data_IF_809101907643
#
_entry.id   IF_809101907643
#
_cell.length_a   1.000
_cell.length_b   1.000
_cell.length_c   1.000
_cell.angle_alpha   90.00
_cell.angle_beta   90.00
_cell.angle_gamma   90.00
#
_symmetry.space_group_name_H-M   'P 1'
#
loop_
_entity.id
_entity.type
_entity.pdbx_description
1 polymer ?
#
# COMPACT_ATOMS: atom_id res chain seq x y z
N UNK A 1 48.92 28.06 80.07
CA UNK A 1 49.78 28.70 79.63
C UNK A 1 50.06 27.92 78.29
N UNK A 2 50.84 28.70 77.17
CA UNK A 2 50.70 29.10 75.52
C UNK A 2 51.39 27.55 74.65
N UNK A 3 51.02 27.65 73.63
CA UNK A 3 51.69 27.61 72.54
C UNK A 3 51.09 25.92 72.07
N UNK A 4 50.53 25.63 71.02
CA UNK A 4 50.20 26.75 69.57
C UNK A 4 50.92 25.77 68.52
N UNK A 5 49.67 25.40 67.28
CA UNK A 5 49.50 25.02 65.99
C UNK A 5 49.20 25.25 64.86
N UNK A 6 49.64 26.18 64.24
CA UNK A 6 48.93 26.82 63.04
C UNK A 6 48.70 25.55 62.38
N UNK A 7 47.63 26.46 61.63
CA UNK A 7 47.27 25.72 60.05
C UNK A 7 48.17 26.02 59.41
N UNK A 8 47.97 25.30 58.46
CA UNK A 8 48.56 25.17 56.54
C UNK A 8 47.60 24.59 55.69
N UNK A 9 47.28 25.61 54.91
CA UNK A 9 46.48 24.93 53.76
C UNK A 9 47.02 24.13 52.91
N UNK A 10 46.55 22.81 52.55
CA UNK A 10 47.11 21.99 50.80
C UNK A 10 45.70 21.15 51.06
N UNK A 11 44.50 21.71 51.02
CA UNK A 11 43.87 20.65 50.55
C UNK A 11 43.12 21.78 48.92
N UNK A 12 43.95 21.22 48.06
CA UNK A 12 43.38 21.74 46.52
C UNK A 12 44.32 21.31 45.51
N UNK A 13 44.18 20.21 45.03
CA UNK A 13 44.89 19.38 44.27
C UNK A 13 44.82 18.07 43.69
N UNK A 14 44.03 17.35 44.37
CA UNK A 14 43.91 16.24 43.45
C UNK A 14 42.05 15.34 43.60
N UNK A 15 41.32 16.66 42.91
CA UNK A 15 40.18 16.52 43.24
C UNK A 15 39.54 16.75 41.18
N UNK A 16 40.53 16.99 40.14
CA UNK A 16 40.97 17.97 39.09
C UNK A 16 41.24 16.84 38.26
N UNK A 17 41.66 15.45 38.64
CA UNK A 17 41.97 14.31 37.59
C UNK A 17 41.04 13.22 36.94
N UNK A 18 39.80 13.29 37.45
CA UNK A 18 39.02 12.02 37.46
C UNK A 18 37.46 12.63 36.58
N UNK A 19 37.04 13.97 36.85
CA UNK A 19 36.34 14.60 36.01
C UNK A 19 35.90 15.24 34.72
N UNK A 20 37.29 14.62 33.84
CA UNK A 20 37.57 14.95 32.62
C UNK A 20 37.52 13.69 31.70
N UNK A 21 37.52 12.91 31.84
CA UNK A 21 36.81 11.44 31.57
C UNK A 21 35.62 11.58 31.18
N UNK A 22 34.29 12.18 31.66
CA UNK A 22 32.70 12.02 30.74
C UNK A 22 32.22 13.21 29.99
N UNK A 23 31.94 13.26 28.96
CA UNK A 23 31.49 13.93 28.37
C UNK A 23 32.43 14.39 26.88
N UNK A 24 33.35 13.21 26.56
CA UNK A 24 33.88 13.91 24.87
C UNK A 24 33.61 12.37 24.28
N UNK A 25 32.17 12.32 24.03
CA UNK A 25 32.03 11.27 22.83
C UNK A 25 32.88 11.86 21.38
N UNK A 26 34.20 10.98 21.17
CA UNK A 26 34.72 11.57 20.02
C UNK A 26 33.35 11.48 18.79
N UNK A 27 33.32 11.99 17.67
CA UNK A 27 32.61 12.29 16.79
C UNK A 27 32.83 11.37 16.15
N UNK A 28 32.06 9.83 15.26
CA UNK A 28 32.17 8.74 14.65
C UNK A 28 32.26 9.61 13.65
N UNK A 29 33.16 8.99 12.68
CA UNK A 29 32.80 9.38 11.13
C UNK A 29 32.71 8.39 10.49
N UNK A 30 32.04 8.40 9.37
CA UNK A 30 32.00 8.07 8.12
C UNK A 30 32.13 8.19 6.75
N UNK A 31 32.82 8.09 5.76
CA UNK A 31 33.03 8.16 4.64
C UNK A 31 34.22 9.73 4.31
N UNK A 32 34.51 10.18 5.26
CA UNK A 32 35.53 10.91 5.55
C UNK A 32 35.15 12.31 6.27
N UNK A 33 33.83 12.22 6.82
CA UNK A 33 33.01 13.72 7.69
C UNK A 33 32.43 12.68 9.18
N UNK A 34 31.62 13.63 10.15
CA UNK A 34 31.25 13.00 11.11
C UNK A 34 29.45 12.35 10.47
N UNK A 35 29.63 11.21 10.86
CA UNK A 35 28.49 10.36 10.72
C UNK A 35 27.31 11.04 11.53
N UNK A 36 26.38 11.03 10.72
CA UNK A 36 25.06 11.77 10.76
C UNK A 36 24.29 10.41 11.67
N UNK A 37 23.87 10.16 13.03
CA UNK A 37 23.59 9.26 13.62
C UNK A 37 21.65 9.52 13.67
N UNK A 38 21.13 8.60 13.43
CA UNK A 38 19.56 8.29 13.78
C UNK A 38 18.99 7.04 14.56
N UNK A 39 18.33 7.17 15.28
CA UNK A 39 17.61 6.52 16.34
C UNK A 39 17.16 4.71 15.31
N UNK A 40 17.88 4.23 16.04
CA UNK A 40 18.02 2.48 15.24
C UNK A 40 16.28 1.91 15.59
N UNK A 41 15.94 2.29 16.23
CA UNK A 41 13.93 1.28 16.34
C UNK A 41 13.15 2.05 15.51
N UNK A 42 12.84 3.68 15.45
CA UNK A 42 12.61 4.32 15.17
C UNK A 42 12.22 4.07 13.30
N UNK A 43 14.13 4.22 12.95
CA UNK A 43 14.21 3.80 11.37
C UNK A 43 14.23 2.58 10.92
N UNK A 44 14.26 1.50 11.62
CA UNK A 44 13.78 0.10 11.17
C UNK A 44 12.54 0.22 11.18
N UNK A 45 11.45 0.52 12.22
CA UNK A 45 10.41 0.14 12.05
C UNK A 45 9.74 1.07 10.40
N UNK A 46 10.46 1.82 10.40
CA UNK A 46 10.02 2.90 9.42
C UNK A 46 10.15 2.19 8.21
N UNK A 47 11.44 1.64 7.84
CA UNK A 47 12.00 0.33 6.93
C UNK A 47 11.05 -0.39 6.98
N UNK A 48 9.92 -0.84 7.69
CA UNK A 48 9.40 -2.00 7.48
C UNK A 48 10.59 -3.64 8.25
N UNK A 49 11.35 -3.32 9.07
CA UNK A 49 12.02 -4.26 9.68
C UNK A 49 11.38 -4.61 11.36
N UNK A 50 11.78 -5.98 11.28
CA UNK A 50 11.17 -6.40 12.78
C UNK A 50 12.58 -5.84 13.66
N UNK A 51 12.30 -5.64 14.88
CA UNK A 51 13.80 -5.37 15.77
C UNK A 51 13.71 -5.86 16.72
N UNK A 52 14.44 -6.86 17.33
CA UNK A 52 14.55 -7.74 18.40
C UNK A 52 15.36 -7.74 18.98
N UNK A 53 15.67 -7.06 20.50
CA UNK A 53 17.07 -7.11 21.72
C UNK A 53 16.50 -8.00 22.80
N UNK A 54 18.34 -8.71 22.35
CA UNK A 54 18.18 -9.90 23.67
C UNK A 54 19.01 -9.24 24.61
N UNK A 55 19.25 -9.01 26.07
CA UNK A 55 19.76 -8.29 26.69
C UNK A 55 20.62 -8.79 27.62
N UNK A 56 20.55 -10.78 27.73
CA UNK A 56 21.60 -10.99 27.86
C UNK A 56 22.96 -11.57 26.75
N UNK A 57 22.63 -11.35 25.58
CA UNK A 57 23.31 -11.61 24.58
C UNK A 57 24.31 -10.44 24.12
N UNK A 58 22.92 -9.00 24.34
CA UNK A 58 23.57 -7.51 24.21
C UNK A 58 23.50 -7.62 22.82
N UNK A 59 22.56 -8.28 22.19
CA UNK A 59 22.39 -8.11 20.80
C UNK A 59 21.00 -7.80 20.12
N UNK A 60 21.39 -7.41 18.99
CA UNK A 60 20.11 -6.90 17.93
C UNK A 60 19.77 -7.96 16.93
N UNK A 61 18.98 -8.50 16.92
CA UNK A 61 18.15 -9.31 16.22
C UNK A 61 17.58 -8.40 14.63
N UNK A 62 18.11 -8.21 14.14
CA UNK A 62 17.24 -7.40 13.14
C UNK A 62 16.34 -8.31 11.92
N UNK A 63 15.26 -8.14 11.15
CA UNK A 63 14.27 -9.25 10.41
C UNK A 63 13.72 -8.41 9.73
N UNK A 64 14.05 -8.50 8.23
CA UNK A 64 13.32 -8.13 7.06
C UNK A 64 13.35 -8.96 5.96
N UNK A 65 12.58 -9.55 5.79
CA UNK A 65 12.01 -10.28 4.25
C UNK A 65 12.78 -11.49 4.27
N UNK A 66 13.91 -11.76 3.20
CA UNK A 66 14.78 -12.56 3.48
C UNK A 66 16.35 -12.44 4.19
N UNK A 67 16.31 -10.90 4.92
CA UNK A 67 17.23 -10.41 5.65
C UNK A 67 17.73 -10.79 7.35
N UNK A 68 18.70 -11.76 7.42
CA UNK A 68 18.49 -12.18 8.87
C UNK A 68 19.55 -11.70 9.14
N UNK A 69 19.25 -10.25 10.74
CA UNK A 69 20.47 -10.01 10.84
C UNK A 69 20.69 -9.81 12.33
N UNK A 70 22.35 -9.72 12.68
CA UNK A 70 22.74 -10.01 13.75
C UNK A 70 23.68 -8.89 14.16
N UNK A 71 23.42 -8.11 15.24
CA UNK A 71 24.77 -6.93 15.51
C UNK A 71 24.97 -6.41 16.57
N UNK A 72 25.97 -6.28 17.45
CA UNK A 72 26.03 -5.90 18.73
C UNK A 72 26.48 -4.69 18.78
N UNK A 73 26.27 -4.03 19.88
CA UNK A 73 26.22 -2.24 20.11
C UNK A 73 27.97 -2.18 19.91
N UNK A 74 28.59 -1.52 19.49
CA UNK A 74 30.51 -1.13 19.28
C UNK A 74 31.10 -2.28 18.52
N UNK A 75 30.17 -2.75 18.34
CA UNK A 75 31.33 -3.86 16.92
C UNK A 75 31.03 -3.31 16.34
N UNK A 76 32.47 -3.55 15.48
CA UNK A 76 33.01 -3.15 13.89
C UNK A 76 32.19 -3.81 13.02
N UNK A 77 31.25 -5.04 13.26
CA UNK A 77 31.05 -5.79 12.63
C UNK A 77 29.81 -6.30 12.90
N UNK A 78 29.15 -7.03 11.76
CA UNK A 78 27.59 -7.39 11.74
C UNK A 78 27.72 -8.67 11.32
N UNK A 79 26.34 -9.66 11.40
CA UNK A 79 26.56 -11.00 10.78
C UNK A 79 25.12 -10.73 9.73
N UNK A 80 25.15 -10.78 8.64
CA UNK A 80 23.88 -10.40 7.76
C UNK A 80 23.98 -12.33 7.16
N UNK A 81 22.83 -13.12 7.34
CA UNK A 81 22.69 -14.55 7.21
C UNK A 81 23.31 -14.80 7.12
N UNK A 82 24.41 -15.49 8.23
CA UNK A 82 25.10 -16.06 8.87
C UNK A 82 26.91 -15.67 7.90
N UNK A 83 26.82 -14.54 7.60
CA UNK A 83 28.22 -13.99 6.89
C UNK A 83 28.48 -12.70 7.14
N UNK A 84 29.74 -12.29 7.77
CA UNK A 84 30.22 -11.58 8.16
C UNK A 84 30.27 -10.10 7.38
N UNK A 85 29.56 -9.01 7.77
CA UNK A 85 29.75 -8.05 7.14
C UNK A 85 30.56 -6.78 8.13
N UNK A 86 31.31 -5.77 7.71
CA UNK A 86 31.93 -4.65 8.06
C UNK A 86 31.32 -3.69 8.36
N UNK A 87 31.22 -3.35 9.28
CA UNK A 87 30.41 -1.77 9.78
C UNK A 87 31.28 -0.26 9.52
N UNK A 88 30.90 0.67 8.95
CA UNK A 88 31.98 1.77 8.67
C UNK A 88 31.47 2.50 10.21
N UNK A 89 30.45 2.55 10.51
CA UNK A 89 30.17 2.93 11.82
C UNK A 89 29.02 1.89 12.44
N UNK A 90 29.90 1.44 14.45
CA UNK A 90 29.11 0.56 14.64
C UNK A 90 27.95 1.19 15.18
N UNK A 91 26.69 0.35 15.81
CA UNK A 91 25.68 0.40 16.82
C UNK A 91 25.82 1.15 18.14
N UNK A 92 25.65 2.34 17.98
CA UNK A 92 26.21 3.15 19.74
C UNK A 92 25.17 3.13 20.47
N UNK A 93 25.28 2.95 21.69
CA UNK A 93 24.02 2.95 22.52
C UNK A 93 24.29 4.35 22.67
N UNK A 94 22.98 5.36 23.35
CA UNK A 94 22.95 6.56 24.12
C UNK A 94 21.72 7.15 24.71
N UNK A 95 21.90 6.95 25.90
CA UNK A 95 20.93 7.17 27.11
C UNK A 95 19.52 5.77 26.99
N UNK A 96 20.44 4.52 27.05
CA UNK A 96 19.64 3.35 26.44
C UNK A 96 19.12 3.10 25.25
N UNK A 97 19.10 4.05 24.35
CA UNK A 97 18.66 3.98 22.69
C UNK A 97 19.76 3.72 22.10
N UNK A 98 19.65 3.02 20.76
CA UNK A 98 20.41 2.27 20.06
C UNK A 98 20.16 3.29 18.63
N UNK A 99 21.40 4.01 18.47
CA UNK A 99 21.95 4.72 17.36
C UNK A 99 22.37 4.18 16.24
N UNK A 100 22.12 4.38 14.55
CA UNK A 100 23.10 3.85 14.02
C UNK A 100 23.49 4.72 12.73
N UNK A 101 24.01 4.86 11.87
CA UNK A 101 24.56 5.83 10.71
C UNK A 101 23.02 6.01 9.99
N UNK A 102 22.97 6.76 9.00
CA UNK A 102 21.72 7.54 8.25
C UNK A 102 22.03 6.30 7.08
N UNK A 103 23.46 5.86 6.53
CA UNK A 103 23.48 4.66 5.82
C UNK A 103 23.57 3.52 5.97
N UNK A 104 23.26 2.89 7.43
CA UNK A 104 23.27 1.81 8.03
C UNK A 104 22.61 0.83 7.28
N UNK A 105 20.85 0.82 7.17
CA UNK A 105 20.01 0.61 5.90
C UNK A 105 20.46 -0.10 4.98
N UNK A 106 21.37 0.95 4.46
CA UNK A 106 21.75 0.54 3.03
C UNK A 106 23.08 -0.56 3.24
N UNK A 107 23.70 0.32 3.96
CA UNK A 107 25.05 -0.65 3.94
C UNK A 107 24.79 -2.27 4.60
N UNK A 108 24.16 -2.42 5.42
CA UNK A 108 23.30 -3.80 5.84
C UNK A 108 22.59 -4.47 5.05
N UNK A 109 21.33 -3.97 4.45
CA UNK A 109 20.16 -4.50 3.76
C UNK A 109 20.09 -4.73 2.69
N UNK A 110 21.37 -4.35 1.93
CA UNK A 110 21.87 -3.69 0.24
C UNK A 110 23.29 -4.43 0.22
N UNK A 111 23.77 -4.61 1.37
CA UNK A 111 25.44 -5.25 1.07
C UNK A 111 25.60 -6.49 -0.09
N UNK A 112 24.21 -6.93 -0.20
CA UNK A 112 24.70 -8.46 -1.26
C UNK A 112 24.70 -9.48 -0.57
N UNK A 113 25.04 -9.41 0.95
CA UNK A 113 25.31 -10.67 2.12
C UNK A 113 23.42 -11.51 1.56
N UNK A 114 22.17 -10.46 1.46
CA UNK A 114 20.93 -11.24 1.15
C UNK A 114 21.14 -11.51 0.04
N UNK A 115 21.00 -12.93 -0.40
CA UNK A 115 20.96 -13.33 -1.68
C UNK A 115 19.28 -13.47 -1.83
N UNK A 116 18.50 -13.22 -1.54
CA UNK A 116 17.38 -13.33 -1.73
C UNK A 116 16.65 -13.23 -3.15
N UNK A 117 16.42 -11.72 -3.17
CA UNK A 117 16.87 -10.97 -4.58
C UNK A 117 18.17 -11.37 -5.08
N UNK A 118 18.00 -11.48 -6.55
CA UNK A 118 19.08 -11.48 -7.58
C UNK A 118 18.46 -10.33 -9.13
N UNK A 119 19.55 -10.14 -9.47
CA UNK A 119 19.47 -9.12 -10.62
C UNK A 119 19.27 -9.79 -12.02
N UNK A 120 17.59 -9.57 -12.63
CA UNK A 120 17.74 -10.26 -13.48
C UNK A 120 18.23 -9.48 -14.84
N UNK A 121 19.63 -10.48 -15.72
CA UNK A 121 20.02 -10.13 -16.51
C UNK A 121 19.55 -10.03 -18.17
N UNK A 122 18.78 -10.94 -18.15
CA UNK A 122 17.63 -11.08 -19.07
C UNK A 122 15.63 -11.30 -18.87
N UNK A 123 15.17 -9.67 -18.99
CA UNK A 123 13.75 -9.86 -18.56
C UNK A 123 13.25 -10.97 -19.37
N UNK A 124 12.21 -11.54 -18.56
CA UNK A 124 11.55 -12.68 -18.79
C UNK A 124 9.95 -12.22 -19.51
N UNK A 125 10.20 -13.14 -20.95
CA UNK A 125 8.60 -12.33 -21.56
C UNK A 125 8.07 -12.06 -21.51
N UNK A 126 7.22 -12.73 -20.15
CA UNK A 126 6.41 -13.04 -19.65
C UNK A 126 6.13 -11.22 -17.86
N UNK A 127 7.59 -10.72 -18.19
CA UNK A 127 7.30 -9.87 -16.92
C UNK A 127 6.36 -8.83 -17.20
N UNK A 128 5.45 -8.84 -16.11
CA UNK A 128 4.24 -7.59 -16.14
C UNK A 128 5.04 -6.28 -16.85
N UNK A 129 3.88 -5.13 -17.35
CA UNK A 129 4.27 -3.98 -17.55
C UNK A 129 4.62 -3.03 -16.57
N UNK A 130 6.07 -2.35 -16.68
CA UNK A 130 6.63 -1.59 -15.87
C UNK A 130 5.82 -0.16 -15.87
N UNK A 131 5.88 0.50 -14.80
CA UNK A 131 5.72 1.72 -14.40
C UNK A 131 5.21 2.33 -16.04
N UNK A 132 6.42 2.23 -16.78
CA UNK A 132 6.62 3.01 -17.65
C UNK A 132 6.25 2.54 -18.99
N UNK A 133 5.84 1.58 -19.10
CA UNK A 133 5.15 0.74 -20.06
C UNK A 133 3.88 1.01 -20.20
N UNK A 134 3.30 1.24 -18.76
CA UNK A 134 1.74 1.17 -18.21
C UNK A 134 1.89 3.02 -18.76
N UNK A 135 2.22 3.93 -18.56
CA UNK A 135 2.60 5.56 -19.01
C UNK A 135 2.45 5.43 -20.39
N UNK A 136 2.93 4.84 -21.04
CA UNK A 136 3.22 4.91 -22.51
C UNK A 136 2.43 4.54 -23.31
N UNK A 137 1.71 3.02 -22.81
CA UNK A 137 0.68 2.26 -23.26
C UNK A 137 -0.98 3.70 -23.21
N UNK A 138 -0.66 4.04 -22.13
CA UNK A 138 -2.32 5.37 -21.89
C UNK A 138 -1.86 6.52 -22.82
N UNK A 139 0.03 7.07 -22.99
CA UNK A 139 -0.27 8.56 -24.19
C UNK A 139 -0.21 8.14 -25.43
N UNK A 140 0.00 6.17 -25.75
CA UNK A 140 -0.04 6.25 -27.05
C UNK A 140 -1.87 5.92 -27.74
N UNK A 141 -2.64 5.33 -26.88
CA UNK A 141 -3.87 5.32 -27.34
C UNK A 141 -4.91 6.68 -26.85
N UNK A 142 -4.19 7.73 -26.24
CA UNK A 142 -4.64 8.78 -25.49
C UNK A 142 -4.27 10.15 -26.97
N UNK A 143 -3.40 9.57 -27.52
CA UNK A 143 -2.80 10.24 -28.98
C UNK A 143 -3.72 9.78 -30.08
N UNK A 144 -4.56 8.79 -30.53
CA UNK A 144 -5.58 8.84 -31.10
C UNK A 144 -5.86 9.53 -31.48
N UNK A 145 -7.15 9.53 -32.76
CA UNK A 145 -8.04 10.71 -33.04
C UNK A 145 -9.56 10.13 -32.57
N UNK A 146 -9.22 8.36 -32.00
CA UNK A 146 -11.06 8.02 -31.59
C UNK A 146 -10.71 8.48 -29.91
N UNK A 147 -9.92 8.30 -29.90
CA UNK A 147 -10.06 8.53 -27.73
C UNK A 147 -10.83 9.86 -27.51
N UNK A 148 -12.28 9.42 -26.38
CA UNK A 148 -12.77 10.39 -26.39
C UNK A 148 -12.16 10.77 -24.13
N UNK A 149 -12.28 12.11 -24.29
CA UNK A 149 -12.32 12.50 -22.48
C UNK A 149 -13.05 12.10 -22.13
N UNK A 150 -12.55 11.20 -20.38
CA UNK A 150 -13.39 10.86 -19.56
C UNK A 150 -13.39 8.87 -19.78
N UNK A 151 -12.68 9.11 -21.20
CA UNK A 151 -12.44 7.53 -21.28
C UNK A 151 -11.14 6.88 -19.97
N UNK A 152 -12.39 5.57 -19.21
CA UNK A 152 -10.91 5.04 -18.02
C UNK A 152 -10.31 3.64 -18.45
N UNK A 153 -9.38 3.34 -17.90
CA UNK A 153 -8.99 1.83 -18.15
C UNK A 153 -9.66 0.50 -17.22
N UNK A 154 -10.27 0.09 -17.39
CA UNK A 154 -10.46 -1.22 -16.94
C UNK A 154 -9.34 -2.47 -16.66
N UNK A 155 -8.43 -1.88 -18.00
CA UNK A 155 -7.16 -3.24 -17.90
C UNK A 155 -5.78 -2.41 -18.66
N UNK A 156 -4.63 -2.72 -17.92
CA UNK A 156 -3.93 -2.63 -18.82
C UNK A 156 -2.59 -3.44 -18.70
N UNK A 157 -2.57 -4.62 -19.91
CA UNK A 157 -1.60 -5.76 -19.19
C UNK A 157 -0.59 -6.24 -20.40
N UNK A 158 0.18 -6.91 -20.23
CA UNK A 158 1.06 -7.54 -21.31
C UNK A 158 0.40 -8.43 -22.80
N UNK A 159 0.48 -7.94 -23.39
CA UNK A 159 0.05 -8.14 -24.52
C UNK A 159 0.69 -9.89 -24.60
N UNK A 160 0.11 -10.84 -24.49
CA UNK A 160 1.63 -12.18 -24.19
C UNK A 160 1.99 -12.86 -25.17
N UNK A 161 3.67 -12.53 -25.49
CA UNK A 161 3.99 -13.61 -26.98
C UNK A 161 3.86 -14.83 -27.26
N UNK A 162 4.17 -14.80 -28.34
CA UNK A 162 3.42 -16.23 -28.30
C UNK A 162 4.28 -17.63 -27.69
N UNK A 163 3.30 -18.41 -26.81
CA UNK A 163 3.74 -19.91 -25.97
C UNK A 163 5.00 -20.09 -26.48
N UNK A 164 5.23 -20.74 -27.87
CA UNK A 164 6.51 -21.77 -28.37
C UNK A 164 8.11 -20.34 -28.18
N UNK A 165 7.75 -18.89 -28.38
CA UNK A 165 8.78 -18.02 -27.79
C UNK A 165 9.09 -17.92 -26.75
N UNK A 166 8.03 -18.05 -25.34
CA UNK A 166 8.15 -17.72 -24.07
C UNK A 166 8.82 -19.48 -23.82
N UNK A 167 8.18 -20.53 -24.37
CA UNK A 167 8.78 -21.36 -23.83
C UNK A 167 10.42 -22.01 -24.40
N UNK A 168 10.44 -21.11 -25.59
CA UNK A 168 12.14 -21.39 -26.33
C UNK A 168 13.18 -20.41 -25.22
N UNK A 169 12.23 -19.46 -25.05
CA UNK A 169 13.33 -18.06 -23.62
C UNK A 169 13.85 -19.63 -22.55
N UNK A 170 12.57 -19.82 -21.82
CA UNK A 170 12.50 -20.25 -20.53
C UNK A 170 13.34 -21.71 -20.35
N UNK A 171 13.41 -22.40 -21.75
CA UNK A 171 13.84 -23.73 -21.26
C UNK A 171 15.44 -23.75 -22.41
N UNK A 172 15.84 -23.08 -23.41
CA UNK A 172 16.81 -22.86 -23.78
C UNK A 172 17.48 -21.36 -23.94
N UNK A 173 16.91 -20.38 -23.26
CA UNK A 173 17.69 -19.21 -23.42
C UNK A 173 17.73 -18.35 -24.47
N UNK A 174 16.53 -18.61 -25.67
CA UNK A 174 16.53 -18.22 -26.82
C UNK A 174 15.54 -17.39 -26.32
N UNK A 175 16.08 -15.63 -26.88
CA UNK A 175 15.56 -14.59 -26.94
C UNK A 175 14.00 -14.45 -28.21
N UNK A 176 12.97 -13.76 -27.24
CA UNK A 176 12.20 -13.53 -28.02
C UNK A 176 11.92 -12.02 -28.90
N UNK A 177 11.98 -12.76 -29.97
CA UNK A 177 12.59 -11.62 -31.26
C UNK A 177 10.93 -10.83 -31.57
N UNK A 178 10.49 -10.33 -30.99
CA UNK A 178 9.17 -9.65 -31.36
C UNK A 178 8.73 -8.39 -29.89
N UNK A 179 8.39 -7.41 -30.62
CA UNK A 179 8.01 -5.84 -29.85
C UNK A 179 7.38 -6.03 -28.64
N UNK A 180 7.73 -5.77 -27.38
CA UNK A 180 6.46 -5.39 -26.28
C UNK A 180 5.69 -5.03 -26.54
N UNK A 181 4.26 -5.51 -26.53
CA UNK A 181 2.90 -4.90 -26.97
C UNK A 181 2.41 -5.19 -25.21
N UNK A 182 0.97 -4.08 -25.31
CA UNK A 182 0.01 -4.45 -24.47
C UNK A 182 -1.20 -4.00 -24.85
N UNK A 183 -2.36 -4.88 -24.02
CA UNK A 183 -3.24 -4.92 -24.11
C UNK A 183 -4.06 -3.99 -23.38
N UNK A 184 -5.09 -3.26 -23.40
CA UNK A 184 -5.55 -1.65 -23.53
C UNK A 184 -7.21 -1.90 -23.56
N UNK A 185 -7.91 -2.20 -22.42
CA UNK A 185 -9.10 -2.22 -22.39
C UNK A 185 -9.87 -0.93 -21.70
N UNK A 186 -10.54 -0.28 -22.49
CA UNK A 186 -11.15 1.35 -22.17
C UNK A 186 -12.52 0.79 -21.86
N UNK A 187 -12.60 1.85 -21.14
CA UNK A 187 -14.40 2.03 -20.71
C UNK A 187 -14.52 3.70 -21.21
N UNK A 188 -15.43 3.90 -22.30
CA UNK A 188 -16.07 5.51 -22.77
C UNK A 188 -17.39 5.21 -22.81
N UNK A 189 -17.29 5.89 -21.36
CA UNK A 189 -18.57 6.01 -20.66
C UNK A 189 -19.04 4.50 -20.24
N UNK A 190 -20.26 4.25 -20.89
CA UNK A 190 -20.32 2.38 -20.94
C UNK A 190 -20.09 1.53 -21.98
N UNK A 191 -19.00 1.91 -22.92
CA UNK A 191 -19.16 1.22 -23.89
C UNK A 191 -17.15 0.47 -23.56
N UNK A 192 -17.36 -0.17 -23.88
CA UNK A 192 -15.86 -1.17 -23.97
C UNK A 192 -15.14 -1.23 -25.34
N UNK A 193 -13.71 -0.38 -25.07
CA UNK A 193 -13.07 -0.89 -26.35
C UNK A 193 -12.01 -1.49 -26.21
N UNK A 194 -11.28 -2.79 -26.98
CA UNK A 194 -9.63 -3.44 -26.61
C UNK A 194 -8.69 -2.70 -27.61
N UNK A 195 -8.02 -2.19 -27.56
CA UNK A 195 -6.95 -2.13 -28.05
C UNK A 195 -5.68 -2.49 -28.05
N UNK A 196 -4.77 -2.74 -28.63
CA UNK A 196 -2.89 -3.52 -28.31
C UNK A 196 -2.31 -2.74 -29.37
N UNK A 197 -1.55 -2.00 -28.10
CA UNK A 197 -0.63 -1.54 -28.35
C UNK A 197 0.86 -1.91 -28.56
N UNK A 198 1.89 -1.17 -29.26
CA UNK A 198 3.23 -1.65 -29.46
C UNK A 198 4.33 -0.38 -29.05
N UNK A 199 4.52 -1.01 -27.72
CA UNK A 199 5.23 -0.17 -26.68
C UNK A 199 7.08 0.06 -27.82
N UNK A 200 7.75 -0.44 -28.26
CA UNK A 200 8.70 0.08 -28.46
C UNK A 200 8.64 0.59 -30.32
N UNK A 201 7.81 0.80 -31.05
CA UNK A 201 6.98 1.69 -31.79
C UNK A 201 6.64 2.75 -31.38
N UNK A 202 5.78 2.66 -30.33
CA UNK A 202 4.91 3.63 -30.16
C UNK A 202 3.64 3.76 -30.82
N UNK A 203 3.16 2.62 -31.65
CA UNK A 203 1.47 2.54 -32.24
C UNK A 203 0.38 1.88 -31.60
N UNK A 204 -0.60 2.41 -31.92
CA UNK A 204 -1.57 1.27 -32.04
C UNK A 204 -1.42 0.36 -32.97
N UNK A 205 -1.97 -1.06 -32.84
CA UNK A 205 -1.56 -2.17 -33.70
C UNK A 205 -3.56 -2.53 -33.87
N UNK A 206 -4.34 -1.95 -33.15
CA UNK A 206 -5.71 -2.23 -33.31
C UNK A 206 -6.56 -1.68 -32.11
N UNK A 207 -7.21 -1.26 -32.42
CA UNK A 207 -9.09 -0.46 -31.47
C UNK A 207 -10.18 -1.08 -31.94
N UNK A 208 -10.49 -1.51 -31.04
CA UNK A 208 -12.08 -2.83 -31.64
C UNK A 208 -13.14 -2.36 -30.50
N UNK A 209 -14.08 -1.37 -30.89
CA UNK A 209 -15.36 -1.75 -29.69
C UNK A 209 -16.06 -2.77 -29.64
N UNK A 210 -15.67 -3.24 -28.50
CA UNK A 210 -16.85 -4.21 -28.06
C UNK A 210 -18.12 -4.02 -27.67
N UNK A 211 -19.20 -4.74 -29.10
CA UNK A 211 -20.61 -4.28 -29.13
C UNK A 211 -21.19 -5.61 -27.66
N UNK A 212 -22.36 -5.07 -26.96
CA UNK A 212 -22.59 -5.79 -25.68
C UNK A 212 -21.88 -5.91 -24.77
N UNK A 213 -20.75 -5.53 -24.66
CA UNK A 213 -20.27 -5.98 -23.38
C UNK A 213 -20.36 -4.84 -22.34
N UNK A 214 -20.00 -5.15 -21.55
CA UNK A 214 -20.17 -3.60 -20.07
C UNK A 214 -19.21 -3.90 -19.17
N UNK A 215 -18.30 -2.78 -19.45
CA UNK A 215 -17.21 -2.76 -18.73
C UNK A 215 -17.60 -3.11 -16.92
N UNK A 216 -16.14 -3.40 -16.50
CA UNK A 216 -16.31 -3.96 -14.71
C UNK A 216 -16.64 -2.66 -13.88
N UNK A 217 -17.07 -3.22 -12.81
CA UNK A 217 -17.13 -1.90 -11.99
C UNK A 217 -16.17 -1.07 -12.07
N UNK A 218 -15.92 0.23 -11.33
CA UNK A 218 -14.54 0.89 -11.50
C UNK A 218 -14.58 1.55 -10.07
N UNK A 219 -13.36 2.00 -9.62
CA UNK A 219 -13.31 2.47 -8.33
C UNK A 219 -14.26 3.85 -7.95
N UNK A 220 -14.34 4.75 -8.64
CA UNK A 220 -14.98 5.95 -9.21
C UNK A 220 -16.69 5.06 -9.16
N UNK A 221 -16.71 4.50 -9.71
CA UNK A 221 -17.95 4.09 -9.43
C UNK A 221 -18.66 4.08 -7.83
N UNK A 222 -18.22 3.92 -7.08
CA UNK A 222 -18.17 3.26 -5.81
C UNK A 222 -18.37 5.22 -4.80
N UNK A 223 -17.90 6.12 -5.47
CA UNK A 223 -18.19 7.39 -4.99
C UNK A 223 -18.88 8.02 -5.93
N UNK A 224 -19.52 7.69 -7.18
CA UNK A 224 -20.94 7.75 -7.68
C UNK A 224 -21.86 7.25 -7.35
N UNK A 225 -21.89 6.30 -6.46
CA UNK A 225 -22.95 5.43 -6.00
C UNK A 225 -23.26 6.45 -4.76
N UNK A 226 -22.50 6.40 -4.15
CA UNK A 226 -23.00 7.21 -2.84
C UNK A 226 -23.15 8.37 -3.14
N UNK A 227 -22.60 9.29 -3.77
CA UNK A 227 -23.14 11.20 -4.11
C UNK A 227 -24.75 10.65 -4.49
N UNK A 228 -24.35 9.98 -5.72
CA UNK A 228 -25.98 9.78 -6.31
C UNK A 228 -27.02 9.02 -4.85
N UNK A 229 -26.94 8.34 -4.43
CA UNK A 229 -27.44 8.25 -2.56
C UNK A 229 -27.59 8.97 -1.70
N UNK A 230 -27.07 10.48 -1.72
CA UNK A 230 -26.76 11.18 -1.42
C UNK A 230 -27.68 12.17 -1.00
N UNK A 231 -27.39 12.43 -2.68
CA UNK A 231 -28.11 13.78 -3.06
C UNK A 231 -29.85 13.36 -3.26
N UNK A 232 -29.91 12.02 -3.17
CA UNK A 232 -31.75 11.76 -3.89
C UNK A 232 -32.75 12.08 -2.61
N UNK A 233 -33.14 12.90 -2.05
CA UNK A 233 -34.67 13.08 -1.98
C UNK A 233 -35.66 12.44 -1.96
N UNK A 234 -35.89 11.21 -2.88
CA UNK A 234 -36.35 10.39 -2.83
C UNK A 234 -36.38 9.24 -1.92
N UNK A 235 -34.91 8.78 -1.97
CA UNK A 235 -34.17 7.61 -1.33
C UNK A 235 -33.82 8.44 0.32
N UNK A 236 -33.75 9.75 0.79
CA UNK A 236 -33.59 10.26 2.03
C UNK A 236 -34.76 10.01 2.45
N UNK A 237 -36.49 10.13 1.93
CA UNK A 237 -38.08 10.00 2.61
C UNK A 237 -37.54 8.37 2.43
N UNK A 238 -37.39 7.48 1.79
CA UNK A 238 -37.26 6.47 1.96
C UNK A 238 -36.61 5.85 3.58
N UNK A 239 -35.23 6.25 3.52
CA UNK A 239 -34.58 6.17 4.86
C UNK A 239 -35.63 6.71 5.95
N UNK A 240 -36.22 7.40 5.71
CA UNK A 240 -36.72 7.91 6.94
C UNK A 240 -37.78 6.80 7.69
N UNK A 241 -38.41 6.35 6.83
CA UNK A 241 -39.29 5.24 6.74
C UNK A 241 -38.51 3.84 7.69
N UNK A 242 -37.19 3.90 7.28
CA UNK A 242 -36.42 3.12 8.13
C UNK A 242 -35.96 3.12 9.55
N UNK A 243 -36.39 4.86 9.95
CA UNK A 243 -35.99 5.07 11.17
C UNK A 243 -34.12 5.98 11.17
N UNK A 244 -34.06 5.95 9.74
CA UNK A 244 -32.58 6.94 9.51
C UNK A 244 -33.26 8.30 9.35
N UNK A 245 -32.53 9.34 10.27
CA UNK A 245 -32.79 10.23 9.92
C UNK A 245 -31.47 11.07 9.67
N UNK A 246 -30.64 10.60 9.57
CA UNK A 246 -29.33 11.20 8.90
C UNK A 246 -28.66 10.55 7.83
N UNK A 247 -28.96 10.86 6.59
CA UNK A 247 -28.32 10.16 5.27
C UNK A 247 -26.86 10.10 5.34
N UNK A 248 -26.41 10.98 5.94
CA UNK A 248 -24.74 11.22 5.86
C UNK A 248 -24.57 10.44 7.23
N UNK A 249 -24.51 9.37 7.63
CA UNK A 249 -24.34 8.10 7.85
C UNK A 249 -24.74 6.72 7.42
N UNK A 250 -25.64 6.61 6.11
CA UNK A 250 -25.53 5.61 5.27
C UNK A 250 -24.40 5.25 3.96
N UNK A 251 -23.48 4.33 4.16
CA UNK A 251 -23.19 3.34 3.50
C UNK A 251 -23.24 2.66 2.85
N UNK A 252 -23.16 3.17 1.08
CA UNK A 252 -23.33 2.03 -0.04
C UNK A 252 -22.74 1.44 -0.73
N UNK A 253 -23.03 0.34 -0.62
CA UNK A 253 -22.52 -0.95 -1.52
C UNK A 253 -23.35 -1.54 -2.85
N UNK A 254 -22.39 -0.79 -3.83
CA UNK A 254 -22.14 -1.35 -5.35
C UNK A 254 -22.34 -2.57 -6.05
N UNK A 255 -23.60 -3.48 -6.09
CA UNK A 255 -23.75 -4.68 -6.95
C UNK A 255 -23.95 -4.61 -7.87
N UNK A 256 -23.34 -5.89 -9.09
CA UNK A 256 -23.79 -6.09 -10.22
C UNK A 256 -25.17 -6.95 -10.02
N UNK A 257 -25.76 -6.46 -11.28
CA UNK A 257 -27.26 -6.32 -11.21
C UNK A 257 -27.84 -8.00 -11.71
N UNK A 258 -26.54 -8.30 -12.45
CA UNK A 258 -26.91 -9.61 -12.95
C UNK A 258 -27.43 -9.56 -14.62
N UNK A 259 -28.05 -10.89 -15.15
CA UNK A 259 -28.96 -10.69 -16.19
C UNK A 259 -30.43 -12.14 -15.42
N UNK A 260 -31.50 -11.05 -15.69
CA UNK A 260 -32.49 -12.31 -15.39
C UNK A 260 -33.70 -12.21 -16.58
N UNK A 261 -32.90 -12.32 -17.88
CA UNK A 261 -33.75 -12.48 -19.34
C UNK A 261 -35.05 -11.30 -19.01
N UNK A 262 -34.93 -9.71 -18.34
CA UNK A 262 -36.27 -8.69 -18.78
C UNK A 262 -36.81 -8.82 -17.34
N UNK A 263 -36.92 -9.94 -16.43
CA UNK A 263 -38.00 -10.87 -15.11
C UNK A 263 -37.76 -9.60 -14.25
N UNK A 264 -36.28 -8.75 -13.92
CA UNK A 264 -35.82 -7.71 -12.99
C UNK A 264 -36.40 -6.66 -13.58
N UNK A 265 -37.27 -6.13 -14.61
CA UNK A 265 -37.50 -5.15 -15.51
C UNK A 265 -36.28 -4.24 -15.43
N UNK A 266 -34.79 -4.82 -15.71
CA UNK A 266 -33.95 -3.51 -16.26
C UNK A 266 -33.71 -3.85 -17.65
N UNK A 267 -33.20 -2.17 -17.71
CA UNK A 267 -32.57 -2.35 -19.22
C UNK A 267 -31.45 -3.14 -19.51
N UNK A 268 -31.38 -3.92 -20.64
CA UNK A 268 -30.16 -4.91 -20.75
C UNK A 268 -28.81 -3.54 -20.75
N UNK A 269 -29.05 -2.77 -21.89
CA UNK A 269 -28.19 -2.04 -22.78
C UNK A 269 -27.41 -0.52 -21.63
N UNK A 270 -28.13 -0.62 -20.37
CA UNK A 270 -28.05 0.58 -19.56
C UNK A 270 -26.71 -0.09 -18.48
N UNK A 271 -25.90 0.94 -17.87
CA UNK A 271 -24.59 0.92 -17.18
C UNK A 271 -25.32 0.69 -15.36
N UNK A 272 -25.88 -0.46 -14.85
CA UNK A 272 -26.41 -0.21 -13.69
C UNK A 272 -25.61 -1.07 -12.55
N UNK A 273 -26.03 -0.49 -11.41
CA UNK A 273 -25.53 -1.10 -10.25
C UNK A 273 -27.16 -1.13 -9.42
N UNK A 274 -26.82 -2.23 -8.49
CA UNK A 274 -27.94 -2.73 -7.70
C UNK A 274 -26.86 -1.67 -6.50
N UNK A 275 -27.42 -0.80 -5.08
CA UNK A 275 -27.08 -0.76 -3.82
C UNK A 275 -27.75 -1.14 -3.14
N UNK A 276 -26.88 -2.11 -2.30
CA UNK A 276 -27.74 -2.39 -0.59
C UNK A 276 -26.66 -1.02 0.08
N UNK A 277 -27.43 -1.09 1.38
CA UNK A 277 -27.09 0.31 2.19
C UNK A 277 -27.48 -0.34 3.44
N UNK A 278 -26.02 0.37 4.19
CA UNK A 278 -25.80 -0.27 5.72
C UNK A 278 -25.74 1.41 6.56
N UNK A 279 -25.85 1.42 7.65
CA UNK A 279 -25.68 2.23 8.44
C UNK A 279 -24.62 2.43 9.26
N UNK A 280 -23.89 3.18 9.32
CA UNK A 280 -22.77 4.10 10.38
C UNK A 280 -22.96 4.00 11.69
N UNK A 281 -22.35 3.21 12.34
CA UNK A 281 -22.92 3.46 14.29
C UNK A 281 -21.79 4.32 14.68
N UNK A 282 -20.34 4.59 14.41
CA UNK A 282 -18.82 4.68 14.31
C UNK A 282 -18.08 3.26 15.07
N UNK A 283 -18.89 2.44 14.92
CA UNK A 283 -18.26 1.02 15.75
C UNK A 283 -16.94 0.34 14.55
N UNK A 284 -17.08 1.04 13.71
CA UNK A 284 -16.18 0.30 12.32
C UNK A 284 -16.77 -1.08 11.34
N UNK A 285 -17.67 -0.48 11.48
CA UNK A 285 -18.39 -1.97 11.10
C UNK A 285 -19.81 -1.87 10.50
N UNK A 286 -19.85 -1.12 9.81
CA UNK A 286 -21.38 -0.85 9.12
C UNK A 286 -21.59 -2.21 8.63
N UNK A 287 -21.02 -3.35 8.04
CA UNK A 287 -22.16 -4.45 7.54
C UNK A 287 -22.64 -5.49 8.75
N UNK A 288 -22.34 -4.82 10.20
CA UNK A 288 -23.26 -5.19 10.97
C UNK A 288 -24.77 -4.83 10.73
N UNK A 289 -25.01 -3.50 10.54
CA UNK A 289 -26.14 -2.92 10.66
C UNK A 289 -26.92 -2.08 9.10
N UNK A 290 -27.10 -3.83 8.75
CA UNK A 290 -27.97 -3.77 7.24
C UNK A 290 -28.90 -3.09 7.27
N UNK A 291 -29.43 -2.10 6.12
CA UNK A 291 -30.98 -1.51 6.19
C UNK A 291 -31.74 -2.34 5.19
N UNK A 292 -32.25 -3.42 5.65
CA UNK A 292 -32.58 -4.76 5.16
C UNK A 292 -33.84 -4.06 4.30
N UNK A 293 -34.43 -5.24 3.32
CA UNK A 293 -35.36 -4.77 2.45
C UNK A 293 -35.34 -3.28 1.77
N UNK A 294 -34.34 -2.88 1.20
CA UNK A 294 -33.76 -1.18 0.77
C UNK A 294 -33.22 -2.05 -0.22
N UNK A 295 -33.77 -1.48 -1.93
CA UNK A 295 -32.12 -1.56 -3.12
C UNK A 295 -32.25 -0.55 -3.73
N UNK A 296 -31.95 0.36 -4.35
CA UNK A 296 -31.58 1.29 -5.23
C UNK A 296 -30.97 0.76 -6.45
N UNK A 297 -31.84 0.90 -7.62
CA UNK A 297 -31.16 0.98 -8.76
C UNK A 297 -30.16 1.88 -9.41
N UNK A 298 -28.98 2.46 -9.81
CA UNK A 298 -28.50 3.38 -10.00
C UNK A 298 -27.93 3.15 -11.45
N UNK A 299 -28.31 3.82 -12.65
CA UNK A 299 -27.85 4.40 -13.75
C UNK A 299 -26.35 5.20 -13.89
N UNK A 300 -25.33 4.83 -14.02
CA UNK A 300 -23.71 5.26 -13.69
C UNK A 300 -23.42 6.27 -14.95
N UNK A 301 -24.47 6.32 -15.94
CA UNK A 301 -24.30 7.25 -17.20
C UNK A 301 -25.11 8.19 -17.06
N UNK A 302 -26.11 8.23 -16.88
CA UNK A 302 -27.28 9.44 -16.14
C UNK A 302 -27.28 9.95 -14.94
N UNK A 303 -26.48 8.90 -14.01
CA UNK A 303 -26.06 9.75 -12.66
C UNK A 303 -27.28 10.03 -11.83
N UNK A 304 -28.38 8.89 -12.04
CA UNK A 304 -29.21 8.81 -10.92
C UNK A 304 -29.86 7.49 -10.37
N UNK A 305 -31.01 7.30 -9.60
CA UNK A 305 -31.98 6.15 -9.00
C UNK A 305 -32.75 6.27 -10.23
N UNK A 306 -32.92 5.09 -11.12
CA UNK A 306 -34.01 4.59 -11.76
C UNK A 306 -34.89 3.55 -11.19
N UNK A 307 -34.72 3.27 -10.26
CA UNK A 307 -35.50 2.40 -9.61
C UNK A 307 -35.25 2.06 -7.80
N UNK A 308 -36.60 2.22 -7.05
CA UNK A 308 -36.18 1.90 -5.72
C UNK A 308 -37.15 0.68 -5.44
N UNK A 309 -36.33 -0.22 -4.64
CA UNK A 309 -37.32 -1.42 -4.84
C UNK A 309 -37.32 -1.33 -2.63
N UNK A 310 -39.19 -1.27 -2.05
CA UNK A 310 -39.13 -1.37 -0.92
C UNK A 310 -39.56 -3.07 -0.74
N UNK A 311 -39.25 -3.37 0.68
CA UNK A 311 -40.58 -4.84 1.68
C UNK A 311 -40.85 -3.99 2.48
N UNK A 312 -40.92 -5.32 3.40
CA UNK A 312 -41.25 -4.86 4.61
C UNK A 312 -40.12 -4.06 5.46
N UNK A 313 -40.35 -3.21 6.32
CA UNK A 313 -39.22 -2.45 7.26
C UNK A 313 -38.76 -3.46 7.92
N UNK A 314 -37.72 -3.72 8.11
CA UNK A 314 -36.68 -4.29 9.37
C UNK A 314 -35.84 -3.19 10.26
N UNK A 315 -35.93 -3.40 11.50
CA UNK A 315 -35.08 -2.28 12.27
C UNK A 315 -34.06 -2.97 11.49
N UNK A 316 -32.90 -1.66 12.06
CA UNK A 316 -31.78 -1.62 11.58
C UNK A 316 -31.01 -2.29 12.74
N UNK A 317 -30.06 -3.60 13.52
CA UNK A 317 -29.79 -3.74 13.95
C UNK A 317 -28.02 -2.88 15.00
N UNK A 318 -28.45 -2.45 15.97
CA UNK A 318 -27.62 -0.95 16.54
C UNK A 318 -26.74 -1.62 17.38
N UNK A 319 -26.75 -2.81 17.98
CA UNK A 319 -25.34 -2.99 18.60
C UNK A 319 -23.82 -3.20 18.07
N UNK A 320 -23.00 -2.77 18.79
CA UNK A 320 -22.14 -2.75 18.22
C UNK A 320 -21.45 -3.94 17.53
N UNK A 321 -20.68 -4.29 16.90
CA UNK A 321 -20.06 -5.26 16.05
C UNK A 321 -18.21 -5.42 16.23
N UNK A 322 -17.58 -4.39 16.38
CA UNK A 322 -16.09 -4.24 16.05
C UNK A 322 -15.30 -5.50 15.70
N UNK A 323 -14.40 -5.65 14.58
CA UNK A 323 -13.60 -6.77 14.61
C UNK A 323 -12.19 -6.40 14.56
N UNK A 324 -11.79 -5.06 14.87
CA UNK A 324 -10.58 -4.15 15.15
C UNK A 324 -9.92 -4.17 16.44
N UNK A 325 -10.39 -5.20 17.40
CA UNK A 325 -9.85 -5.35 18.49
C UNK A 325 -10.16 -4.09 19.92
N UNK A 326 -11.13 -3.12 19.44
CA UNK A 326 -11.04 -1.67 20.10
C UNK A 326 -11.57 -2.26 21.21
N UNK A 327 -12.78 -3.32 21.19
CA UNK A 327 -13.35 -3.92 21.90
C UNK A 327 -13.20 -4.99 23.09
N UNK A 328 -11.73 -5.28 22.87
CA UNK A 328 -11.03 -6.57 23.64
C UNK A 328 -9.84 -5.80 25.06
N UNK A 329 -10.46 -6.30 25.96
CA UNK A 329 -9.87 -6.16 26.98
C UNK A 329 -8.06 -6.97 26.99
N UNK A 330 -7.06 -6.10 27.01
CA UNK A 330 -5.55 -6.71 26.95
C UNK A 330 -5.60 -8.19 28.17
N UNK A 331 -5.29 -9.37 27.44
CA UNK A 331 -5.55 -10.52 28.30
C UNK A 331 -4.46 -9.72 29.33
N UNK A 332 -5.19 -10.75 30.42
CA UNK A 332 -4.54 -10.12 31.93
C UNK A 332 -3.33 -11.22 32.27
#
# INVERSE_FOLDING_TARGET
>A
MANGLKFSPRKTALALAVAVVCAWQSPVFAHGSEAHMVPLDKTLQEFGADVQWDDYAQMFTLIKDGAYVKVKPGAKTAIVNGKSLDLPVPVVMKEGKAWVSDTFINDVFQSGLDQTFQVEKRPHPLNSLSAAEISEAVTIVKAAPEFQPNTRFTEISLHEPDKAAVWAFALQGTPVDAPRTADVVMLDGKHVIEAVVDLQNKKILSWTPIKGAHGMVLLDDFVSVQNIINASSEFAEVLKKHGITDPGKVVTTPLTVGFFDGKDGLQQDARLLKVVSYLDTGDGNYWAHPIENLVAVIDLEAKKIIKIEEGPVIPVPMEPRPYDGRDRNAPR
#
